data_IF_679965628769
#
_entry.id   IF_679965628769
#
_cell.length_a   1.000
_cell.length_b   1.000
_cell.length_c   1.000
_cell.angle_alpha   90.00
_cell.angle_beta   90.00
_cell.angle_gamma   90.00
#
_symmetry.space_group_name_H-M   'P 1'
#
loop_
_entity.id
_entity.type
_entity.pdbx_description
1 polymer ?
#
# COMPACT_ATOMS: atom_id res chain seq x y z
N UNK A 1 3.60 -25.74 2.44
CA UNK A 1 4.97 -25.17 2.82
C UNK A 1 4.25 -24.21 3.65
N UNK A 2 3.84 -23.61 5.22
CA UNK A 2 3.12 -22.60 5.73
C UNK A 2 4.24 -22.08 6.05
N UNK A 3 4.31 -20.75 5.59
CA UNK A 3 5.57 -19.72 5.83
C UNK A 3 4.65 -18.87 7.24
N UNK A 4 5.20 -18.49 8.23
CA UNK A 4 5.13 -18.31 8.92
C UNK A 4 4.81 -16.91 8.95
N UNK A 5 4.40 -16.01 8.63
CA UNK A 5 4.36 -14.42 9.17
C UNK A 5 4.73 -14.00 10.28
N UNK A 6 5.45 -12.86 10.77
CA UNK A 6 5.71 -12.14 11.60
C UNK A 6 4.51 -11.38 12.31
N UNK A 7 3.66 -11.97 12.45
CA UNK A 7 1.90 -11.46 12.84
C UNK A 7 2.08 -10.79 13.99
N UNK A 8 2.02 -9.33 13.82
CA UNK A 8 1.51 -8.47 14.66
C UNK A 8 -0.03 -8.17 14.29
N UNK A 9 -0.98 -8.09 15.65
CA UNK A 9 -2.79 -8.19 15.71
C UNK A 9 -3.12 -7.43 14.69
N UNK A 10 -3.90 -7.16 13.41
CA UNK A 10 -4.19 -5.87 12.87
C UNK A 10 -5.73 -5.08 13.29
N UNK A 11 -5.05 -3.55 13.20
CA UNK A 11 -5.81 -2.96 13.96
C UNK A 11 -7.54 -2.97 12.93
N UNK A 12 -7.22 -2.84 11.21
CA UNK A 12 -8.54 -3.18 10.99
C UNK A 12 -9.17 -4.41 10.71
N UNK A 13 -10.32 -4.17 10.73
CA UNK A 13 -11.06 -5.60 10.50
C UNK A 13 -11.60 -5.71 9.01
N UNK A 14 -11.30 -6.55 8.34
CA UNK A 14 -11.77 -6.83 7.14
C UNK A 14 -13.16 -7.01 6.77
N UNK A 15 -13.79 -6.49 5.80
CA UNK A 15 -14.86 -5.77 5.08
C UNK A 15 -15.53 -4.65 5.90
N UNK A 16 -14.86 -4.04 6.63
CA UNK A 16 -14.88 -2.13 7.01
C UNK A 16 -13.98 -1.52 6.06
N UNK A 17 -15.05 -0.39 5.92
CA UNK A 17 -14.36 0.59 5.43
C UNK A 17 -13.29 1.38 5.74
N UNK A 18 -12.01 1.40 5.57
CA UNK A 18 -10.58 2.24 6.12
C UNK A 18 -10.65 3.70 6.59
N UNK A 19 -9.82 4.32 7.17
CA UNK A 19 -10.09 5.23 7.15
C UNK A 19 -9.54 6.54 5.80
N UNK A 20 -10.04 7.75 5.62
CA UNK A 20 -9.58 8.22 4.80
C UNK A 20 -8.64 9.02 5.01
N UNK A 21 -7.76 9.24 4.21
CA UNK A 21 -6.56 10.74 4.00
C UNK A 21 -6.42 11.09 2.51
N UNK A 22 -5.74 12.34 2.96
CA UNK A 22 -4.67 13.25 2.34
C UNK A 22 -3.49 13.58 2.52
N UNK A 23 -1.91 13.09 1.89
CA UNK A 23 -1.31 13.41 2.21
C UNK A 23 -0.41 13.83 0.20
N UNK A 24 0.57 14.57 0.44
CA UNK A 24 1.32 15.24 -0.64
C UNK A 24 2.66 13.94 -1.56
N UNK A 25 2.32 13.89 -2.33
CA UNK A 25 3.36 12.83 -3.48
C UNK A 25 4.81 13.74 -3.37
N UNK A 26 5.51 13.03 -4.13
CA UNK A 26 6.54 13.03 -4.37
C UNK A 26 7.40 14.80 -4.91
N UNK A 27 6.25 15.29 -5.51
CA UNK A 27 5.66 16.42 -6.50
C UNK A 27 5.46 17.82 -5.69
N UNK A 28 5.12 17.51 -4.72
CA UNK A 28 4.28 17.97 -3.42
C UNK A 28 2.44 18.29 -4.08
N UNK A 29 2.33 17.33 -4.96
CA UNK A 29 1.13 17.31 -5.44
C UNK A 29 -0.26 16.12 -4.24
N UNK A 30 -1.43 16.76 -3.40
CA UNK A 30 -1.95 16.38 -2.79
C UNK A 30 -2.98 14.94 -3.46
N UNK A 31 -2.54 14.20 -2.98
CA UNK A 31 -3.06 12.69 -3.43
C UNK A 31 -4.03 12.45 -2.00
N UNK A 32 -5.59 12.37 -2.71
CA UNK A 32 -6.51 11.61 -1.59
C UNK A 32 -7.05 10.32 -1.92
N UNK A 33 -6.90 9.42 -0.78
CA UNK A 33 -7.37 7.79 -1.05
C UNK A 33 -8.95 7.94 -1.57
N UNK A 34 -9.65 8.59 -1.14
CA UNK A 34 -10.73 9.45 -1.24
C UNK A 34 -11.29 10.08 -3.18
N UNK A 35 -10.25 10.16 -3.90
CA UNK A 35 -10.34 10.55 -5.12
C UNK A 35 -10.74 8.74 -5.87
N UNK A 36 -10.00 7.78 -5.52
CA UNK A 36 -10.27 7.03 -6.33
C UNK A 36 -11.28 5.69 -5.97
N UNK A 37 -12.29 6.35 -4.81
CA UNK A 37 -13.62 5.50 -4.35
C UNK A 37 -14.57 5.17 -5.54
N UNK A 38 -14.99 4.31 -5.90
CA UNK A 38 -16.09 3.86 -6.86
C UNK A 38 -15.04 3.60 -8.10
N UNK A 39 -13.86 4.37 -8.44
CA UNK A 39 -13.32 3.95 -9.41
C UNK A 39 -12.06 2.77 -9.75
N UNK A 40 -11.22 2.82 -8.45
CA UNK A 40 -10.50 1.62 -8.43
C UNK A 40 -10.28 1.07 -7.53
N UNK A 41 -9.98 -0.07 -7.35
CA UNK A 41 -9.14 -0.81 -6.32
C UNK A 41 -7.95 -0.06 -5.68
N UNK A 42 -7.90 -0.37 -4.58
CA UNK A 42 -6.58 -0.11 -3.84
C UNK A 42 -5.78 -0.69 -3.25
N UNK A 43 -4.29 -0.81 -3.91
CA UNK A 43 -3.33 -1.66 -3.21
C UNK A 43 -2.81 -0.57 -1.96
N UNK A 44 -2.72 -0.35 -0.96
CA UNK A 44 -1.79 0.45 0.00
C UNK A 44 -0.51 -0.36 0.72
N UNK A 45 0.42 0.23 0.50
CA UNK A 45 1.56 0.02 1.25
C UNK A 45 2.32 1.13 1.90
N UNK A 46 2.08 0.69 3.66
CA UNK A 46 3.07 1.63 4.68
C UNK A 46 3.95 1.15 4.45
N UNK A 47 5.22 1.84 4.18
CA UNK A 47 7.08 1.63 4.48
C UNK A 47 7.26 2.81 5.78
N UNK A 48 7.73 2.56 6.75
CA UNK A 48 7.88 3.38 7.74
C UNK A 48 9.61 4.02 7.53
N UNK A 49 10.53 3.42 6.42
CA UNK A 49 11.53 3.65 6.05
C UNK A 49 12.13 2.73 4.58
N UNK A 50 12.95 3.76 4.69
CA UNK A 50 14.07 3.55 3.46
C UNK A 50 15.01 2.12 3.51
N UNK A 51 14.90 0.69 3.00
CA UNK A 51 16.00 -0.34 3.15
C UNK A 51 16.24 -0.77 1.63
N UNK A 52 17.49 -1.60 1.48
CA UNK A 52 17.01 -2.63 0.44
C UNK A 52 15.89 -3.62 0.79
N UNK A 53 14.94 -4.03 1.53
CA UNK A 53 13.84 -4.94 1.27
C UNK A 53 12.79 -3.95 0.75
N UNK A 54 12.35 -2.66 1.23
CA UNK A 54 11.62 -1.65 0.63
C UNK A 54 11.43 -1.44 -0.58
N UNK A 55 12.93 -1.01 -0.51
CA UNK A 55 13.26 -1.17 -2.51
C UNK A 55 12.44 -1.77 -3.39
N UNK A 56 13.46 -3.00 -3.01
CA UNK A 56 13.10 -4.49 -3.78
C UNK A 56 11.71 -4.92 -3.88
N UNK A 57 10.59 -4.77 -2.81
CA UNK A 57 9.23 -4.34 -3.03
C UNK A 57 8.75 -3.37 -3.72
N UNK A 58 8.73 -2.53 -3.63
CA UNK A 58 8.39 -0.88 -5.14
C UNK A 58 8.67 -1.59 -5.98
N UNK A 59 10.00 -1.92 -6.32
CA UNK A 59 10.39 -2.50 -7.43
C UNK A 59 9.64 -3.69 -8.12
N UNK A 60 9.23 -4.44 -7.31
CA UNK A 60 8.43 -5.78 -7.62
C UNK A 60 7.14 -5.04 -7.95
N UNK A 61 6.63 -3.88 -7.18
CA UNK A 61 5.00 -3.37 -7.45
C UNK A 61 5.14 -3.21 -8.93
N UNK A 62 5.97 -2.39 -9.12
CA UNK A 62 6.70 -1.03 -10.15
C UNK A 62 6.05 -2.52 -11.30
N UNK A 63 7.23 -3.40 -11.47
CA UNK A 63 7.04 -4.35 -12.26
C UNK A 63 5.61 -5.07 -12.58
N UNK A 64 4.99 -5.26 -11.86
CA UNK A 64 3.48 -6.04 -11.57
C UNK A 64 2.69 -4.89 -12.11
N UNK A 65 2.69 -3.92 -11.75
CA UNK A 65 1.95 -2.40 -11.84
C UNK A 65 1.13 -2.32 -13.32
N UNK A 66 1.33 -2.71 -14.28
CA UNK A 66 0.38 -3.17 -15.88
C UNK A 66 -0.82 -4.30 -15.14
N UNK A 67 -0.66 -5.42 -14.71
CA UNK A 67 -1.58 -6.44 -13.81
C UNK A 67 -2.56 -5.70 -13.24
N UNK A 68 -1.94 -5.11 -11.83
CA UNK A 68 -3.02 -4.07 -11.23
C UNK A 68 -3.72 -3.43 -11.71
N UNK A 69 -3.27 -2.53 -12.74
CA UNK A 69 -3.77 -1.77 -13.40
C UNK A 69 -5.01 -2.20 -14.00
N UNK A 70 -4.82 -3.23 -15.03
CA UNK A 70 -5.81 -4.07 -16.03
C UNK A 70 -6.65 -4.65 -15.31
N UNK A 71 -6.70 -4.60 -14.03
CA UNK A 71 -7.94 -5.24 -13.01
C UNK A 71 -8.77 -4.29 -11.64
N UNK A 72 -8.35 -3.04 -12.33
CA UNK A 72 -9.17 -1.51 -12.27
C UNK A 72 -8.31 -1.25 -10.66
N UNK A 73 -6.86 -2.34 -10.70
CA UNK A 73 -6.26 -1.48 -9.32
C UNK A 73 -5.46 -0.60 -9.35
N UNK A 74 -5.47 0.16 -8.46
CA UNK A 74 -4.26 1.28 -8.16
C UNK A 74 -3.10 1.11 -7.16
N UNK A 75 -2.52 1.53 -7.13
CA UNK A 75 -1.26 1.35 -5.77
C UNK A 75 -0.52 2.86 -5.27
N UNK A 76 -1.15 3.05 -3.98
CA UNK A 76 -0.34 3.43 -3.09
C UNK A 76 0.48 3.67 -1.98
N UNK A 77 2.05 4.37 -2.28
CA UNK A 77 3.31 3.69 -1.28
C UNK A 77 3.03 5.24 -0.17
N UNK A 78 2.88 5.00 0.55
CA UNK A 78 2.94 5.52 1.83
C UNK A 78 4.84 5.77 2.63
N UNK A 79 5.34 6.36 2.85
CA UNK A 79 6.51 6.68 3.24
C UNK A 79 6.67 7.34 4.61
N UNK A 80 7.26 6.48 5.33
CA UNK A 80 7.73 7.49 6.85
C UNK A 80 8.34 8.50 6.82
N UNK A 81 9.90 8.36 6.02
CA UNK A 81 10.78 9.26 5.82
C UNK A 81 10.46 10.70 5.63
N UNK A 82 11.43 11.85 6.00
CA UNK A 82 11.40 13.19 5.33
C UNK A 82 11.39 13.29 4.15
N UNK A 83 10.67 14.24 3.50
CA UNK A 83 10.68 14.11 1.72
C UNK A 83 12.53 14.47 1.08
N UNK A 84 12.91 15.34 1.67
CA UNK A 84 14.41 15.04 1.25
C UNK A 84 15.37 13.96 1.61
N UNK A 85 15.00 13.18 2.08
CA UNK A 85 15.80 11.87 2.12
C UNK A 85 15.16 10.56 1.23
N UNK A 86 13.70 10.84 0.91
CA UNK A 86 13.01 10.35 -0.15
C UNK A 86 12.78 10.46 -1.26
N UNK A 87 12.88 11.88 -1.70
CA UNK A 87 12.43 12.61 -2.93
C UNK A 87 14.01 11.98 -3.99
N UNK A 88 14.96 12.07 -3.35
CA UNK A 88 16.39 11.58 -4.48
C UNK A 88 16.55 9.98 -4.43
N UNK A 89 16.19 8.83 -3.54
CA UNK A 89 15.77 7.81 -3.71
C UNK A 89 14.69 7.13 -4.73
N UNK A 90 13.58 8.12 -3.87
CA UNK A 90 12.36 7.30 -5.05
C UNK A 90 12.35 8.31 -6.29
N UNK A 91 12.70 8.91 -6.44
CA UNK A 91 13.07 9.35 -8.07
C UNK A 91 13.69 8.42 -9.39
N UNK A 92 14.57 7.89 -8.42
CA UNK A 92 15.27 6.82 -9.15
C UNK A 92 14.26 5.56 -9.61
N UNK A 93 13.62 5.04 -8.89
CA UNK A 93 12.83 3.95 -9.34
C UNK A 93 11.57 4.58 -10.33
N UNK A 94 11.25 5.58 -10.65
CA UNK A 94 10.84 5.64 -11.78
C UNK A 94 9.09 4.96 -11.71
N UNK A 95 8.49 5.24 -10.21
CA UNK A 95 7.27 4.47 -10.31
C UNK A 95 6.07 5.13 -11.17
N UNK A 96 5.26 4.21 -11.45
CA UNK A 96 3.68 4.67 -12.61
C UNK A 96 2.90 4.99 -11.76
N UNK A 97 3.13 4.70 -10.28
CA UNK A 97 1.89 5.17 -8.97
C UNK A 97 2.89 6.27 -7.93
N UNK A 98 2.11 6.43 -6.87
CA UNK A 98 2.53 7.90 -6.54
C UNK A 98 3.03 6.64 -4.85
N UNK A 99 3.52 7.56 -4.62
CA UNK A 99 4.48 7.77 -3.68
C UNK A 99 4.18 8.77 -2.60
N UNK A 100 3.65 8.62 -1.22
CA UNK A 100 2.86 9.75 -0.70
C UNK A 100 4.05 9.97 0.57
N UNK A 101 3.96 11.23 0.96
CA UNK A 101 4.87 11.45 2.40
C UNK A 101 3.98 11.21 3.60
N UNK A 102 3.94 10.41 4.59
CA UNK A 102 3.53 10.47 6.01
C UNK A 102 4.66 10.89 6.92
N UNK A 103 5.57 11.99 7.06
CA UNK A 103 6.75 11.90 7.59
C UNK A 103 6.04 12.22 9.31
N UNK A 104 5.01 12.60 9.62
CA UNK A 104 4.49 12.54 11.00
C UNK A 104 4.05 11.33 11.29
N UNK A 105 3.67 10.15 10.28
CA UNK A 105 3.16 9.15 10.51
C UNK A 105 1.73 9.01 11.35
N UNK A 106 1.41 10.24 10.83
CA UNK A 106 -0.47 10.40 11.37
C UNK A 106 -1.19 9.85 10.48
N UNK A 107 -1.10 9.09 9.17
CA UNK A 107 -2.27 8.36 8.46
C UNK A 107 -1.86 6.70 8.74
N UNK A 108 -0.26 6.91 9.03
CA UNK A 108 0.22 5.34 9.25
C UNK A 108 -0.44 4.88 10.87
N UNK A 109 -0.28 5.55 11.52
CA UNK A 109 -0.87 4.86 13.48
C UNK A 109 -2.19 5.10 12.81
N UNK A 110 -3.40 5.14 11.86
CA UNK A 110 -4.80 4.87 11.78
C UNK A 110 -4.49 3.33 11.22
N UNK A 111 -3.61 2.74 10.36
CA UNK A 111 -3.91 1.61 9.87
C UNK A 111 -3.04 0.56 10.74
N UNK A 112 -2.04 1.23 11.25
CA UNK A 112 -0.65 0.14 11.78
C UNK A 112 -1.28 0.07 13.49
N UNK A 113 -1.22 -1.14 13.57
CA UNK A 113 -1.05 -1.40 15.51
C UNK A 113 -0.26 -1.33 15.97
N UNK A 114 0.02 -0.80 17.34
CA UNK A 114 1.43 -0.94 18.10
C UNK A 114 2.61 -1.56 17.75
N UNK A 115 3.70 -1.25 17.52
CA UNK A 115 4.64 -2.59 17.46
C UNK A 115 5.02 -3.15 16.14
N UNK A 116 3.87 -2.84 14.93
CA UNK A 116 4.23 -3.15 13.38
C UNK A 116 4.99 -1.51 12.72
N UNK A 117 5.79 -1.99 12.14
CA UNK A 117 6.27 -0.84 11.06
C UNK A 117 5.62 -1.09 9.70
N UNK A 118 5.15 -2.11 9.09
CA UNK A 118 4.72 -2.29 7.80
C UNK A 118 3.27 -2.43 7.57
N UNK A 119 3.04 -2.45 6.55
CA UNK A 119 1.70 -2.72 6.09
C UNK A 119 1.45 -2.55 4.68
N UNK A 120 0.62 -3.72 4.15
CA UNK A 120 -0.14 -4.16 3.16
C UNK A 120 -1.69 -3.81 3.30
N UNK A 121 -2.18 -3.23 2.32
CA UNK A 121 -4.14 -3.50 2.73
C UNK A 121 -4.57 -3.33 1.05
N UNK A 122 -5.17 -3.94 0.58
CA UNK A 122 -5.94 -4.64 -0.51
C UNK A 122 -7.43 -3.77 -0.10
N UNK A 123 -8.23 -2.93 -0.68
CA UNK A 123 -8.86 -2.46 -0.61
C UNK A 123 -10.24 -2.73 -1.89
N UNK A 124 -11.19 -2.74 -1.98
CA UNK A 124 -12.57 -2.73 -2.94
C UNK A 124 -12.92 -1.13 -3.27
N UNK A 125 -12.79 -0.57 -4.56
CA UNK A 125 -13.37 0.58 -4.92
C UNK A 125 -14.38 1.17 -3.82
N UNK A 126 -14.74 1.02 -2.87
CA UNK A 126 -15.75 1.41 -1.87
C UNK A 126 -14.91 1.39 -0.56
N UNK A 127 -13.63 1.09 -0.71
CA UNK A 127 -12.91 1.42 -0.10
C UNK A 127 -12.37 0.76 1.57
N UNK A 128 -13.66 -0.62 1.00
CA UNK A 128 -13.52 -1.92 2.53
C UNK A 128 -12.49 -2.81 2.15
N UNK A 129 -11.65 -2.81 3.29
CA UNK A 129 -10.46 -4.25 3.40
C UNK A 129 -11.07 -5.23 3.01
N UNK A 130 -9.87 -5.97 1.97
CA UNK A 130 -10.31 -7.70 1.85
C UNK A 130 -9.02 -8.33 1.97
N UNK A 131 -8.09 -7.43 2.17
CA UNK A 131 -6.80 -8.46 2.80
C UNK A 131 -5.72 -7.50 3.73
N UNK A 132 -4.68 -7.73 4.35
CA UNK A 132 -4.24 -7.29 5.06
C UNK A 132 -3.20 -7.83 5.51
N UNK A 133 -1.55 -6.94 5.49
CA UNK A 133 -0.60 -7.41 5.74
C UNK A 133 -0.05 -7.27 7.03
N UNK A 134 -0.10 -6.87 8.34
CA UNK A 134 0.78 -6.28 9.08
C UNK A 134 1.99 -6.74 9.85
N UNK A 135 3.11 -5.84 9.63
CA UNK A 135 4.55 -6.87 9.89
C UNK A 135 4.97 -6.11 10.51
N UNK A 136 5.71 -6.27 12.00
CA UNK A 136 7.07 -5.88 12.73
C UNK A 136 8.82 -5.39 11.65
N UNK A 137 9.15 -6.38 10.89
CA UNK A 137 10.16 -6.57 10.37
C UNK A 137 9.57 -7.15 8.61
N UNK A 138 10.37 -6.94 7.43
CA UNK A 138 10.82 -7.93 6.72
C UNK A 138 10.67 -9.78 6.21
N UNK A 139 10.56 -10.51 6.13
CA UNK A 139 9.46 -10.38 4.59
C UNK A 139 8.37 -10.13 4.21
N UNK A 140 8.32 -9.30 3.60
CA UNK A 140 6.69 -8.64 2.79
C UNK A 140 6.26 -9.94 2.12
N UNK A 141 4.88 -9.90 1.66
CA UNK A 141 3.82 -11.11 1.21
C UNK A 141 4.64 -10.75 -0.37
N UNK A 142 4.91 -11.58 -0.71
CA UNK A 142 4.95 -11.91 -2.31
C UNK A 142 4.00 -10.50 -3.39
N UNK A 143 4.54 -10.19 -4.28
CA UNK A 143 3.42 -8.95 -5.03
C UNK A 143 2.32 -10.21 -5.84
N UNK A 144 2.91 -11.32 -6.02
CA UNK A 144 1.87 -12.22 -6.44
C UNK A 144 0.54 -12.13 -5.33
N UNK A 145 0.39 -12.24 -4.49
CA UNK A 145 -0.81 -12.35 -3.96
C UNK A 145 -1.43 -11.31 -3.74
N UNK A 146 -1.00 -9.77 -4.18
CA UNK A 146 -1.40 -8.76 -4.03
C UNK A 146 -1.82 -8.70 -5.35
N UNK A 147 -1.48 -9.18 -6.43
CA UNK A 147 -2.04 -9.47 -7.49
C UNK A 147 -3.24 -10.47 -7.72
N UNK A 148 -3.31 -11.43 -7.03
CA UNK A 148 -4.01 -12.35 -7.11
C UNK A 148 -5.06 -11.93 -6.22
N UNK A 149 -5.45 -10.95 -5.23
CA UNK A 149 -6.14 -10.10 -4.53
C UNK A 149 -6.80 -9.17 -5.37
N UNK A 150 -6.24 -8.60 -6.00
CA UNK A 150 -7.06 -7.47 -6.94
C UNK A 150 -7.95 -7.84 -8.04
N UNK A 151 -7.29 -9.01 -8.65
CA UNK A 151 -8.19 -9.48 -9.96
C UNK A 151 -9.20 -10.31 -9.04
N UNK A 152 -8.99 -11.21 -8.26
CA UNK A 152 -9.98 -11.81 -7.09
C UNK A 152 -11.52 -10.45 -7.02
N UNK A 153 -11.00 -9.80 -6.77
CA UNK A 153 -12.12 -8.29 -6.52
C UNK A 153 -12.59 -7.79 -7.40
N UNK A 154 -11.95 -7.91 -8.50
CA UNK A 154 -12.18 -7.32 -9.79
C UNK A 154 -13.36 -8.22 -10.48
N UNK A 155 -13.06 -9.42 -10.40
CA UNK A 155 -13.69 -11.00 -11.15
C UNK A 155 -15.09 -11.00 -10.17
N UNK A 156 -15.57 -10.17 -8.84
CA UNK A 156 -16.31 -10.72 -7.84
C UNK A 156 -17.16 -9.48 -8.17
N UNK A 157 -16.76 -8.38 -8.98
CA UNK A 157 -17.68 -7.36 -9.00
C UNK A 157 -18.29 -6.56 -10.45
N UNK A 158 -18.07 -8.32 -11.24
CA UNK A 158 -18.28 -7.96 -12.24
C UNK A 158 -19.64 -9.11 -12.70
N UNK A 159 -20.06 -9.73 -11.97
CA UNK A 159 -21.39 -10.63 -11.72
C UNK A 159 -22.82 -9.74 -11.34
#
# INVERSE_FOLDING_TARGET
MERKLNTTRPRLSVGNVVPNFTLKDLNDEPISRGAYRVLRHLVLVLLPNISAATQTYIEELRDSYATIHAAEGEVLVLIGEPVAQAAEVYAELDTPFHILIDSEKAVSAKFLPEGAGYGIFILDRYGALHAQWVLSAPPFPPVEDVVEWIEAIDNQCTL
#
